data_IF_191762849475
#
_entry.id   IF_191762849475
#
_cell.length_a   1.000
_cell.length_b   1.000
_cell.length_c   1.000
_cell.angle_alpha   90.00
_cell.angle_beta   90.00
_cell.angle_gamma   90.00
#
_symmetry.space_group_name_H-M   'P 1'
#
loop_
_entity.id
_entity.type
_entity.pdbx_description
1 polymer ?
#
# COMPACT_ATOMS: atom_id res chain seq x y z
N UNK A 1 -15.46 -16.86 13.93
CA UNK A 1 -14.29 -16.82 14.38
C UNK A 1 -13.22 -17.05 13.41
N UNK A 2 -12.13 -16.46 14.54
CA UNK A 2 -10.57 -16.11 14.15
C UNK A 2 -9.95 -17.30 13.98
N UNK A 3 -9.86 -17.25 12.65
CA UNK A 3 -9.01 -19.10 12.11
C UNK A 3 -7.55 -18.79 12.86
N UNK A 4 -6.86 -19.42 12.95
CA UNK A 4 -5.92 -19.44 13.28
C UNK A 4 -4.81 -18.70 11.75
N UNK A 5 -3.60 -18.05 11.54
CA UNK A 5 -3.28 -18.56 10.22
C UNK A 5 -1.94 -19.27 10.73
N UNK A 6 -1.76 -20.53 9.96
CA UNK A 6 -0.58 -22.03 10.27
C UNK A 6 0.01 -21.22 9.05
N UNK A 7 1.76 -21.23 9.00
CA UNK A 7 2.32 -20.75 8.88
C UNK A 7 3.62 -21.51 8.44
N UNK A 8 4.40 -21.68 7.79
CA UNK A 8 5.28 -22.59 7.89
C UNK A 8 6.91 -21.34 7.62
N UNK A 9 7.49 -21.89 8.73
CA UNK A 9 8.79 -20.67 9.46
C UNK A 9 9.56 -20.27 8.20
N UNK A 10 10.00 -21.46 6.97
CA UNK A 10 10.34 -21.16 5.86
C UNK A 10 9.76 -20.18 4.86
N UNK A 11 8.64 -20.06 4.62
CA UNK A 11 7.55 -18.77 4.38
C UNK A 11 7.49 -17.46 4.79
N UNK A 12 7.33 -17.36 6.33
CA UNK A 12 7.64 -16.86 7.03
C UNK A 12 8.78 -15.78 6.99
N UNK A 13 9.79 -17.02 6.57
CA UNK A 13 11.38 -16.26 6.12
C UNK A 13 11.17 -15.24 4.76
N UNK A 14 11.27 -15.87 3.93
CA UNK A 14 10.88 -15.49 2.50
C UNK A 14 10.05 -14.05 2.43
N UNK A 15 8.38 -13.92 3.26
CA UNK A 15 7.78 -13.22 3.12
C UNK A 15 8.75 -11.62 3.88
N UNK A 16 9.29 -12.05 4.74
CA UNK A 16 10.27 -11.10 5.76
C UNK A 16 11.37 -10.34 4.65
N UNK A 17 11.74 -11.17 3.69
CA UNK A 17 12.61 -10.62 2.83
C UNK A 17 12.30 -9.81 1.85
N UNK A 18 11.25 -10.24 1.36
CA UNK A 18 10.32 -9.31 0.51
C UNK A 18 9.31 -8.43 0.39
N UNK A 19 8.87 -7.40 2.27
CA UNK A 19 8.38 -6.39 2.82
C UNK A 19 9.37 -5.76 2.41
N UNK A 20 8.74 -4.38 2.34
CA UNK A 20 9.23 -3.28 2.13
C UNK A 20 9.19 -2.61 3.58
N UNK A 21 8.24 -2.71 4.53
CA UNK A 21 8.03 -1.94 5.66
C UNK A 21 7.27 -2.85 6.57
N UNK A 22 7.42 -2.91 8.16
CA UNK A 22 6.44 -3.51 9.08
C UNK A 22 5.12 -2.91 8.58
N UNK A 23 4.52 -2.35 8.73
CA UNK A 23 3.00 -1.90 8.32
C UNK A 23 2.54 -2.58 7.16
N UNK A 24 3.45 -3.22 5.75
CA UNK A 24 3.09 -4.02 4.97
C UNK A 24 2.84 -5.71 5.16
N UNK A 25 3.41 -5.90 6.40
CA UNK A 25 2.89 -7.14 6.89
C UNK A 25 2.00 -6.79 7.71
N UNK A 26 1.48 -6.31 8.37
CA UNK A 26 0.18 -6.18 9.14
C UNK A 26 -0.84 -6.10 8.29
N UNK A 27 -0.68 -5.46 6.84
CA UNK A 27 -1.62 -4.78 5.63
C UNK A 27 -1.49 -6.43 4.87
N UNK A 28 -0.85 -7.31 5.07
CA UNK A 28 -0.85 -8.65 4.17
C UNK A 28 -2.08 -9.10 4.96
N UNK A 29 -1.32 -9.56 6.30
CA UNK A 29 -2.28 -10.24 7.11
C UNK A 29 -3.72 -9.77 6.91
N UNK A 30 -4.07 -8.91 7.59
CA UNK A 30 -5.84 -8.20 7.22
C UNK A 30 -5.90 -8.90 5.78
N UNK A 31 -5.07 -8.79 4.91
CA UNK A 31 -5.69 -9.12 3.44
C UNK A 31 -6.04 -10.07 3.78
N UNK A 32 -5.35 -11.35 3.88
CA UNK A 32 -5.10 -12.77 3.94
C UNK A 32 -6.38 -13.04 4.69
N UNK A 33 -6.52 -12.95 6.08
CA UNK A 33 -7.47 -12.58 6.80
C UNK A 33 -8.78 -13.06 5.85
N UNK A 34 -9.15 -11.34 4.87
CA UNK A 34 -10.05 -11.33 4.67
C UNK A 34 -10.61 -12.60 3.71
N UNK A 35 -9.96 -12.98 2.89
CA UNK A 35 -10.00 -13.77 1.91
C UNK A 35 -9.89 -15.63 2.17
N UNK A 36 -9.82 -15.58 3.48
CA UNK A 36 -9.16 -16.91 4.42
C UNK A 36 -10.43 -17.93 3.56
N UNK A 37 -11.98 -17.89 3.27
CA UNK A 37 -12.90 -18.86 2.83
C UNK A 37 -13.06 -18.79 1.20
N UNK A 38 -12.20 -17.87 0.16
CA UNK A 38 -13.09 -17.46 -1.08
C UNK A 38 -12.01 -17.48 -1.99
N UNK A 39 -10.68 -17.76 -1.32
CA UNK A 39 -8.76 -17.60 -2.56
C UNK A 39 -8.21 -18.75 -1.61
N UNK A 40 -8.20 -19.70 -2.20
CA UNK A 40 -7.11 -20.96 -2.12
C UNK A 40 -6.03 -20.86 -3.12
N UNK A 41 -5.19 -21.54 -2.45
CA UNK A 41 -3.38 -21.49 -3.47
C UNK A 41 -2.87 -22.70 -2.30
N UNK A 42 -1.41 -22.79 -2.88
CA UNK A 42 -1.50 -23.99 -2.73
C UNK A 42 -0.14 -23.97 -1.81
N UNK A 43 0.29 -22.73 -1.24
CA UNK A 43 1.52 -22.35 -0.33
C UNK A 43 0.92 -20.80 0.34
N UNK A 44 1.59 -20.58 1.27
CA UNK A 44 1.71 -18.86 1.53
C UNK A 44 2.37 -18.33 0.90
N UNK A 45 3.22 -18.14 -0.44
CA UNK A 45 4.02 -17.77 -1.02
C UNK A 45 3.05 -17.30 -2.36
N UNK A 46 2.36 -18.12 -3.01
CA UNK A 46 1.17 -17.91 -3.57
C UNK A 46 0.47 -17.07 -3.07
N UNK A 47 -0.46 -16.50 -2.14
CA UNK A 47 -1.31 -15.54 -1.43
C UNK A 47 -0.27 -14.27 -1.20
N UNK A 48 0.98 -14.43 -0.52
CA UNK A 48 1.76 -13.37 -0.82
C UNK A 48 1.69 -12.60 -1.92
N UNK A 49 2.36 -13.32 -3.46
CA UNK A 49 2.69 -13.28 -4.63
C UNK A 49 1.09 -12.35 -5.18
N UNK A 50 0.21 -13.05 -4.53
CA UNK A 50 -1.13 -12.12 -5.43
C UNK A 50 -0.60 -10.99 -4.72
N UNK A 51 -0.71 -11.15 -3.21
CA UNK A 51 -0.85 -9.60 -2.88
C UNK A 51 -0.31 -8.88 -3.55
N UNK A 52 0.96 -9.25 -3.58
CA UNK A 52 2.13 -7.85 -4.06
C UNK A 52 1.60 -7.34 -5.32
N UNK A 53 0.68 -8.40 -6.51
CA UNK A 53 0.29 -7.88 -7.55
C UNK A 53 -0.85 -7.04 -7.40
N UNK A 54 -1.52 -7.29 -6.44
CA UNK A 54 -2.96 -7.05 -6.23
C UNK A 54 -4.08 -6.63 -5.08
N UNK A 55 -3.00 -6.68 -4.00
CA UNK A 55 -3.51 -6.35 -2.70
C UNK A 55 -4.17 -8.09 -2.29
N UNK A 56 -4.69 -9.37 -3.34
CA UNK A 56 -5.23 -10.16 -2.77
C UNK A 56 -6.85 -9.63 -3.25
N UNK A 57 -6.70 -9.01 -4.37
CA UNK A 57 -8.16 -7.94 -5.12
C UNK A 57 -8.33 -8.49 -5.98
N UNK A 58 -8.59 -9.95 -6.02
CA UNK A 58 -9.02 -10.46 -7.12
C UNK A 58 -10.23 -10.26 -8.14
N UNK A 59 -10.17 -9.48 -9.29
CA UNK A 59 -11.31 -9.43 -9.48
C UNK A 59 -12.24 -10.25 -9.90
N UNK A 60 -13.54 -11.12 -9.21
CA UNK A 60 -14.66 -11.67 -9.46
C UNK A 60 -14.89 -11.49 -10.80
N UNK A 61 -15.43 -12.36 -11.40
CA UNK A 61 -16.32 -12.13 -12.66
C UNK A 61 -17.65 -11.45 -11.93
N UNK A 62 -18.77 -10.64 -12.44
CA UNK A 62 -20.16 -10.88 -12.19
C UNK A 62 -20.17 -11.70 -11.02
N UNK A 63 -20.94 -11.10 -9.70
CA UNK A 63 -21.69 -12.30 -9.12
C UNK A 63 -22.04 -13.67 -9.62
N UNK A 64 -21.90 -14.56 -9.97
CA UNK A 64 -22.41 -15.54 -10.55
C UNK A 64 -22.14 -16.54 -9.74
N UNK A 65 -23.69 -16.95 -9.38
CA UNK A 65 -23.68 -17.34 -8.02
C UNK A 65 -23.34 -19.20 -7.89
N UNK A 66 -22.79 -19.96 -8.94
CA UNK A 66 -21.48 -20.48 -9.11
C UNK A 66 -19.64 -20.73 -8.58
N UNK A 67 -19.72 -19.67 -8.77
CA UNK A 67 -18.64 -19.19 -8.31
C UNK A 67 -18.41 -18.59 -7.11
N UNK A 68 -17.92 -20.30 -6.14
CA UNK A 68 -17.83 -20.34 -4.86
C UNK A 68 -16.26 -20.07 -4.32
N UNK A 69 -15.32 -20.01 -5.01
CA UNK A 69 -14.09 -20.02 -4.66
C UNK A 69 -13.02 -19.82 -5.42
N UNK A 70 -12.12 -18.73 -5.46
CA UNK A 70 -11.19 -19.00 -6.41
C UNK A 70 -9.48 -19.54 -6.26
N UNK A 71 -8.85 -20.32 -7.44
CA UNK A 71 -7.97 -20.98 -6.59
C UNK A 71 -6.07 -20.29 -7.27
N UNK A 72 -5.57 -19.73 -7.07
CA UNK A 72 -4.20 -18.99 -7.03
C UNK A 72 -3.38 -20.14 -7.85
N UNK A 73 -3.06 -20.33 -9.24
CA UNK A 73 -2.47 -21.18 -10.07
C UNK A 73 -1.05 -21.17 -9.58
N UNK A 74 -0.14 -20.06 -9.93
CA UNK A 74 0.91 -19.73 -9.61
C UNK A 74 0.96 -18.09 -9.24
N UNK A 75 1.71 -17.59 -8.21
CA UNK A 75 2.05 -16.12 -7.90
C UNK A 75 3.80 -16.42 -7.67
N UNK A 76 4.52 -17.40 -7.30
CA UNK A 76 5.84 -17.62 -7.03
C UNK A 76 6.71 -17.25 -8.82
N UNK A 77 6.34 -17.53 -9.69
CA UNK A 77 7.62 -17.20 -10.96
C UNK A 77 8.45 -15.91 -10.69
N UNK A 78 7.76 -14.67 -9.82
CA UNK A 78 8.75 -13.55 -9.83
C UNK A 78 9.80 -14.12 -8.95
N UNK A 79 9.04 -14.73 -8.36
CA UNK A 79 10.17 -15.07 -6.80
C UNK A 79 11.19 -15.95 -7.36
N UNK A 80 11.20 -17.16 -7.85
CA UNK A 80 12.19 -18.24 -8.40
C UNK A 80 13.26 -17.04 -9.57
N UNK A 81 12.51 -16.31 -10.39
CA UNK A 81 13.68 -15.67 -11.25
C UNK A 81 14.15 -14.97 -10.25
N UNK A 82 14.01 -13.64 -9.42
CA UNK A 82 14.91 -13.02 -8.16
C UNK A 82 15.74 -14.23 -7.40
N UNK A 83 15.33 -15.42 -7.43
CA UNK A 83 16.65 -15.74 -6.77
C UNK A 83 17.37 -16.53 -7.64
N UNK A 84 17.12 -16.76 -9.16
CA UNK A 84 17.84 -17.70 -10.23
C UNK A 84 19.15 -16.06 -10.52
N UNK A 85 18.50 -15.19 -10.03
CA UNK A 85 19.25 -13.82 -10.20
C UNK A 85 20.58 -13.97 -9.40
N UNK A 86 20.12 -13.51 -8.38
CA UNK A 86 20.37 -14.01 -6.60
C UNK A 86 21.74 -14.98 -6.53
N UNK A 87 21.79 -15.93 -7.60
CA UNK A 87 22.48 -16.73 -7.87
C UNK A 87 23.54 -16.81 -8.92
N UNK A 88 23.45 -15.56 -10.01
CA UNK A 88 24.38 -15.39 -10.89
C UNK A 88 23.35 -16.60 -12.28
N UNK A 89 22.19 -17.16 -12.13
CA UNK A 89 21.90 -18.31 -13.19
C UNK A 89 20.85 -17.08 -14.15
N UNK A 90 20.79 -16.16 -13.25
CA UNK A 90 19.39 -15.40 -14.58
C UNK A 90 20.10 -14.00 -14.56
N UNK A 91 19.99 -13.27 -15.93
CA UNK A 91 20.18 -11.73 -16.08
C UNK A 91 19.52 -10.91 -14.70
N UNK A 92 20.12 -9.61 -14.65
CA UNK A 92 19.48 -8.85 -13.71
C UNK A 92 17.74 -8.96 -13.58
N UNK A 93 17.08 -9.03 -12.94
CA UNK A 93 15.60 -8.87 -12.87
C UNK A 93 15.66 -7.80 -11.20
N UNK A 94 14.26 -7.61 -11.22
CA UNK A 94 13.65 -6.66 -10.30
C UNK A 94 13.49 -7.49 -8.81
N UNK A 95 13.11 -7.16 -7.80
CA UNK A 95 12.93 -7.36 -6.76
C UNK A 95 11.67 -7.63 -6.50
N UNK A 96 10.72 -8.71 -6.46
CA UNK A 96 9.53 -8.57 -6.38
C UNK A 96 9.02 -7.94 -4.83
N UNK A 97 8.06 -6.87 -5.28
CA UNK A 97 7.18 -5.75 -4.68
C UNK A 97 6.31 -5.35 -4.78
N UNK A 98 5.14 -4.91 -4.24
CA UNK A 98 4.15 -4.57 -4.01
C UNK A 98 4.75 -2.95 -5.22
N UNK A 99 3.53 -3.02 -6.32
CA UNK A 99 3.53 -1.58 -7.26
C UNK A 99 3.17 -0.51 -6.33
N UNK A 100 4.02 0.21 -5.83
CA UNK A 100 4.03 1.61 -5.28
C UNK A 100 4.62 2.92 -5.68
N UNK A 101 3.94 3.61 -6.18
CA UNK A 101 4.75 4.76 -6.93
C UNK A 101 5.70 6.07 -5.87
N UNK A 102 6.73 5.96 -6.12
CA UNK A 102 8.31 6.68 -5.62
C UNK A 102 7.57 7.42 -4.11
N UNK A 103 6.61 8.20 -4.81
CA UNK A 103 6.37 9.54 -3.93
C UNK A 103 5.55 8.80 -2.60
N UNK A 104 4.41 8.23 -3.22
CA UNK A 104 3.40 7.36 -2.70
C UNK A 104 4.79 6.90 -1.87
N UNK A 105 5.98 5.86 -1.72
CA UNK A 105 6.45 5.07 -0.97
C UNK A 105 6.84 5.79 0.10
N UNK A 106 7.52 6.99 -0.32
CA UNK A 106 8.35 7.96 0.89
C UNK A 106 7.28 8.49 2.09
N UNK A 107 6.01 8.25 1.26
CA UNK A 107 4.93 8.75 2.67
C UNK A 107 5.15 7.41 3.73
N UNK A 108 4.82 6.53 3.18
CA UNK A 108 4.63 5.26 3.86
C UNK A 108 6.17 5.16 4.49
N UNK A 109 6.97 5.44 3.89
CA UNK A 109 8.30 5.04 4.87
C UNK A 109 8.78 6.16 5.81
N UNK A 110 8.06 7.59 5.47
CA UNK A 110 8.45 8.74 6.40
C UNK A 110 7.27 8.04 7.82
N UNK A 111 5.80 7.51 7.65
CA UNK A 111 5.18 7.03 8.69
C UNK A 111 6.02 5.97 9.78
N UNK A 112 6.60 4.95 9.05
CA UNK A 112 7.15 3.86 9.53
C UNK A 112 8.39 4.54 10.46
N UNK A 113 8.96 6.05 9.87
CA UNK A 113 10.20 6.38 10.15
C UNK A 113 9.66 7.41 11.35
N UNK A 114 8.40 7.90 11.75
CA UNK A 114 8.43 8.63 12.63
C UNK A 114 7.32 8.32 13.78
N UNK A 115 6.71 6.80 13.73
CA UNK A 115 5.80 6.22 14.39
C UNK A 115 5.22 6.66 15.13
N UNK A 116 4.34 7.37 14.89
CA UNK A 116 3.28 8.30 15.49
C UNK A 116 2.27 7.71 15.76
N UNK A 117 1.40 7.38 16.68
CA UNK A 117 -0.14 6.81 17.05
C UNK A 117 -0.50 7.08 16.00
N UNK A 118 -1.41 5.67 15.63
CA UNK A 118 -1.74 5.08 14.69
C UNK A 118 -1.10 5.06 13.29
N UNK A 119 0.26 4.86 13.37
CA UNK A 119 0.63 4.85 11.90
C UNK A 119 0.53 3.56 11.12
N UNK A 120 0.58 2.30 11.60
CA UNK A 120 -0.13 1.13 11.11
C UNK A 120 -1.32 1.33 10.57
N UNK A 121 -2.11 1.67 10.84
CA UNK A 121 -3.19 1.49 10.70
C UNK A 121 -3.65 2.46 9.43
N UNK A 122 -2.72 3.85 9.59
CA UNK A 122 -3.01 4.97 8.56
C UNK A 122 -1.70 3.64 7.25
N UNK A 123 -1.33 3.63 7.30
CA UNK A 123 -0.19 2.69 6.65
C UNK A 123 -1.06 1.44 5.93
N UNK A 124 -2.08 0.94 6.50
CA UNK A 124 -3.15 0.03 5.86
C UNK A 124 -4.02 0.65 5.31
N UNK A 125 -4.53 1.78 5.24
CA UNK A 125 -5.35 2.26 4.77
C UNK A 125 -5.22 2.94 3.27
N UNK A 126 -3.67 3.44 3.45
CA UNK A 126 -3.06 4.07 2.50
C UNK A 126 -2.38 2.50 1.23
N UNK A 127 -2.34 1.58 1.82
CA UNK A 127 -2.25 0.15 1.23
C UNK A 127 -3.54 -0.18 0.71
N UNK A 128 -4.72 0.18 1.20
CA UNK A 128 -6.05 -0.52 0.66
C UNK A 128 -6.35 0.43 -0.83
N UNK A 129 -5.88 1.40 -1.04
CA UNK A 129 -5.96 2.30 -1.93
C UNK A 129 -5.26 1.44 -3.28
N UNK A 130 -6.36 1.43 -4.69
CA UNK A 130 -5.59 0.44 -5.45
C UNK A 130 -4.61 1.39 -6.78
N UNK A 131 -3.92 -0.01 -7.29
CA UNK A 131 -2.77 1.06 -7.87
C UNK A 131 -3.14 2.81 -9.10
N UNK A 132 -4.25 2.68 -9.48
CA UNK A 132 -4.61 3.86 -10.07
C UNK A 132 -4.90 4.91 -9.22
N UNK A 133 -5.59 4.49 -7.99
CA UNK A 133 -5.69 5.91 -7.34
C UNK A 133 -4.36 6.57 -6.32
N UNK A 134 -3.32 5.43 -6.18
CA UNK A 134 -1.86 5.75 -5.73
C UNK A 134 -1.36 6.53 -7.28
N UNK A 135 -1.27 6.04 -7.63
CA UNK A 135 -0.83 6.72 -8.79
C UNK A 135 -1.28 8.56 -9.39
N UNK A 136 -2.38 8.43 -9.21
CA UNK A 136 -3.24 9.98 -9.06
C UNK A 136 -2.77 10.90 -7.88
N UNK A 137 -2.82 10.12 -7.08
CA UNK A 137 -2.11 10.69 -5.41
C UNK A 137 -0.63 11.55 -5.40
N UNK A 138 0.05 10.69 -6.40
CA UNK A 138 1.31 11.26 -6.39
C UNK A 138 1.72 11.92 -7.73
N UNK A 139 0.77 11.88 -8.74
CA UNK A 139 0.81 13.18 -9.82
C UNK A 139 0.28 14.38 -9.10
N UNK A 140 -0.76 14.34 -8.49
CA UNK A 140 -1.07 15.30 -7.97
C UNK A 140 -0.20 16.20 -6.84
N UNK A 141 0.60 15.43 -5.74
CA UNK A 141 2.07 15.53 -5.19
C UNK A 141 2.74 16.27 -5.70
N UNK A 142 3.28 15.36 -7.26
CA UNK A 142 4.08 16.41 -8.47
C UNK A 142 3.87 17.87 -8.96
N UNK A 143 2.67 18.04 -8.94
CA UNK A 143 1.99 19.09 -9.61
C UNK A 143 2.07 20.34 -8.88
N UNK A 144 1.49 19.68 -7.34
CA UNK A 144 1.70 20.75 -6.12
C UNK A 144 2.81 21.06 -6.11
N UNK A 145 3.93 20.33 -5.56
CA UNK A 145 5.29 20.64 -5.15
C UNK A 145 5.97 21.86 -6.93
N UNK A 146 5.60 21.23 -7.91
CA UNK A 146 5.83 22.08 -8.76
C UNK A 146 5.49 23.70 -8.75
N UNK A 147 4.07 23.53 -8.71
CA UNK A 147 3.14 25.23 -8.22
C UNK A 147 3.84 25.65 -7.13
N UNK A 148 4.62 25.34 -5.73
CA UNK A 148 4.99 25.85 -4.65
C UNK A 148 6.27 25.97 -4.98
N UNK A 149 7.17 25.77 -5.99
CA UNK A 149 8.66 25.76 -6.75
C UNK A 149 8.48 26.94 -7.65
N UNK A 150 7.02 27.54 -8.38
CA UNK A 150 7.14 28.70 -9.30
C UNK A 150 6.70 29.95 -8.51
N UNK A 151 6.44 30.04 -6.98
CA UNK A 151 5.35 30.98 -5.92
C UNK A 151 6.36 31.24 -5.06
N UNK A 152 7.52 32.23 -5.29
CA UNK A 152 8.37 32.44 -4.17
C UNK A 152 8.29 32.00 -2.71
N UNK A 153 8.53 30.55 -3.08
CA UNK A 153 9.53 29.81 -2.20
C UNK A 153 8.24 29.14 -1.11
N UNK A 154 7.28 29.63 -0.83
CA UNK A 154 6.89 29.29 0.05
C UNK A 154 5.97 28.07 -0.18
N UNK A 155 6.00 27.00 0.84
CA UNK A 155 5.39 25.68 0.57
C UNK A 155 4.03 26.27 0.58
N UNK A 156 3.18 25.96 0.25
CA UNK A 156 1.67 25.82 0.59
C UNK A 156 0.78 24.68 0.71
N UNK A 157 -0.14 24.66 1.58
CA UNK A 157 -1.12 23.56 1.70
C UNK A 157 -1.73 23.24 0.57
N UNK A 158 -1.90 21.80 0.39
CA UNK A 158 -3.15 21.39 -1.02
C UNK A 158 -3.81 20.56 -0.69
N UNK A 159 -4.98 20.42 -0.61
CA UNK A 159 -6.17 19.53 -0.38
C UNK A 159 -6.87 18.90 -1.81
N UNK A 160 -6.33 17.41 -1.91
CA UNK A 160 -7.31 16.59 -3.21
C UNK A 160 -8.68 16.66 -2.79
N UNK A 161 -10.21 16.88 -3.81
CA UNK A 161 -10.83 15.83 -3.11
C UNK A 161 -11.58 14.94 -4.38
N UNK A 162 -11.89 14.23 -3.98
CA UNK A 162 -12.29 12.95 -4.64
C UNK A 162 -14.50 13.56 -4.74
N UNK A 163 -15.10 14.24 -5.04
CA UNK A 163 -16.60 14.43 -5.12
C UNK A 163 -16.92 12.79 -5.33
N UNK A 164 -16.61 12.43 -6.40
CA UNK A 164 -17.40 11.38 -6.44
C UNK A 164 -17.12 10.12 -5.49
N UNK A 165 -16.05 9.69 -5.00
CA UNK A 165 -15.96 9.08 -4.11
C UNK A 165 -16.07 9.02 -2.44
N UNK A 166 -16.46 10.49 -2.48
CA UNK A 166 -16.68 11.12 -1.07
C UNK A 166 -15.43 11.07 -0.13
N UNK A 167 -14.07 11.22 -0.89
CA UNK A 167 -13.06 12.00 0.20
C UNK A 167 -11.88 12.69 -0.44
N UNK A 168 -10.99 13.27 1.00
CA UNK A 168 -10.31 13.96 0.45
C UNK A 168 -9.16 13.56 0.98
N UNK A 169 -7.73 14.24 0.55
CA UNK A 169 -6.43 14.44 1.57
C UNK A 169 -5.54 15.39 1.42
N UNK A 170 -5.92 16.52 2.41
CA UNK A 170 -5.24 17.49 2.77
C UNK A 170 -3.48 17.67 3.11
N UNK A 171 -2.82 17.50 1.89
CA UNK A 171 -1.40 17.73 2.32
C UNK A 171 -0.99 19.50 3.23
N UNK A 172 0.03 19.29 4.17
CA UNK A 172 0.07 20.66 5.07
C UNK A 172 1.45 20.74 4.89
N UNK A 173 1.80 21.88 4.30
CA UNK A 173 3.51 22.02 4.22
C UNK A 173 3.77 23.00 5.07
N UNK A 174 4.41 22.79 6.67
CA UNK A 174 5.23 24.13 7.22
C UNK A 174 6.30 24.12 7.06
N UNK A 175 7.17 25.52 6.89
CA UNK A 175 8.72 25.46 6.89
C UNK A 175 8.78 25.78 8.62
N UNK A 176 8.26 25.50 9.39
CA UNK A 176 8.61 25.16 10.75
C UNK A 176 8.63 26.50 11.58
N UNK A 177 8.12 28.23 10.78
CA UNK A 177 8.44 29.31 11.05
C UNK A 177 6.77 29.95 11.44
N UNK A 178 5.83 29.05 10.49
CA UNK A 178 4.38 29.62 11.02
C UNK A 178 3.74 28.53 11.71
N UNK A 179 2.92 28.65 12.73
CA UNK A 179 1.82 28.05 13.45
C UNK A 179 0.78 26.87 12.69
N UNK A 180 1.73 25.68 12.56
CA UNK A 180 1.75 24.50 11.99
C UNK A 180 0.10 24.92 11.31
N UNK A 181 -0.02 24.76 10.31
CA UNK A 181 -1.95 24.14 9.65
C UNK A 181 -2.48 23.31 10.18
N UNK A 182 -1.95 22.33 10.93
CA UNK A 182 -2.41 21.42 12.03
C UNK A 182 -3.26 22.25 13.25
N UNK A 183 -2.80 23.66 13.53
CA UNK A 183 -3.24 24.26 14.94
C UNK A 183 -4.71 25.04 14.17
N UNK A 184 -4.69 25.46 12.92
CA UNK A 184 -5.63 26.06 11.72
C UNK A 184 -6.83 25.41 12.11
N UNK A 185 -6.46 23.79 12.11
CA UNK A 185 -7.04 22.19 11.61
C UNK A 185 -7.94 22.53 13.39
N UNK A 186 -7.64 22.67 14.16
CA UNK A 186 -8.37 22.74 15.65
C UNK A 186 -9.88 23.66 15.37
N UNK A 187 -9.76 24.48 14.67
CA UNK A 187 -11.31 25.69 14.87
C UNK A 187 -11.52 25.14 13.50
N UNK A 188 -11.89 24.46 12.66
CA UNK A 188 -12.77 24.08 11.63
C UNK A 188 -14.17 23.94 12.51
N UNK A 189 -15.21 24.16 11.98
CA UNK A 189 -16.67 23.76 12.73
C UNK A 189 -17.10 22.42 12.30
N UNK A 190 -17.11 21.38 13.39
CA UNK A 190 -17.84 20.16 12.86
C UNK A 190 -18.72 20.16 11.79
N UNK A 191 -18.18 20.05 10.49
CA UNK A 191 -19.21 19.68 9.22
C UNK A 191 -19.34 18.11 9.27
N UNK A 192 -21.31 18.45 10.07
CA UNK A 192 -22.06 16.90 9.63
C UNK A 192 -21.90 16.62 8.03
#
# INVERSE_FOLDING_TARGET
MNTPWPIYIESLKLISDFIDFPSQFVHYLKKRMAVSQKIYASDELDYFGCYLISNLEIPMPKPDPEIEKVLIVDATSDFEDYFHYKKGLKPRVPRPGQFIPKRFRNILMALERTRAPGYTEIACFLLDIGYPFRKVIEDNIISALRRSQNSSGMVKDWTIIDTKNKWGFTYFCGDGTQPSSLERMRFLPEYC
#
